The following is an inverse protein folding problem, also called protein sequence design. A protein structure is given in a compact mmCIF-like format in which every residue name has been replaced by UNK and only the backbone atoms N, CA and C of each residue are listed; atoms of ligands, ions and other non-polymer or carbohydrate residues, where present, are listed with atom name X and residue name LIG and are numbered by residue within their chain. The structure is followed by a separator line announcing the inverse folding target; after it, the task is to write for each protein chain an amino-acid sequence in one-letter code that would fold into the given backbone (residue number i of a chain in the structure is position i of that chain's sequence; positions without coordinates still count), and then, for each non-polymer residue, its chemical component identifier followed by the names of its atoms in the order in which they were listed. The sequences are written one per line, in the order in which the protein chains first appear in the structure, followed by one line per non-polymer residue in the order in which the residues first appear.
data_IF_201577062562
#
_entry.id   IF_201577062562
#
_cell.length_a   1.000
_cell.length_b   1.000
_cell.length_c   1.000
_cell.angle_alpha   90.00
_cell.angle_beta   90.00
_cell.angle_gamma   90.00
#
_symmetry.space_group_name_H-M   'P 1'
#
loop_
_entity.id
_entity.type
_entity.pdbx_description
1 polymer ?
#
# COMPACT_ATOMS: atom_id res chain seq x y z
N UNK A 1 9.41 -21.25 -26.31
CA UNK A 1 8.51 -20.37 -25.41
C UNK A 1 7.41 -20.84 -25.06
N UNK A 2 7.07 -20.87 -23.82
CA UNK A 2 6.04 -21.36 -22.93
C UNK A 2 4.97 -20.24 -22.37
N UNK A 3 3.70 -20.19 -23.16
CA UNK A 3 2.93 -19.18 -23.01
C UNK A 3 2.35 -19.49 -21.66
N UNK A 4 3.09 -18.69 -20.09
CA UNK A 4 2.07 -18.70 -19.12
C UNK A 4 1.02 -18.55 -18.88
N UNK A 5 0.02 -19.24 -18.65
CA UNK A 5 -1.45 -19.17 -18.73
C UNK A 5 -1.72 -18.67 -17.30
N UNK A 6 -2.19 -18.06 -17.07
CA UNK A 6 -2.56 -17.38 -15.47
C UNK A 6 -4.22 -17.50 -15.68
N UNK A 7 -5.06 -18.81 -15.47
CA UNK A 7 -6.24 -19.37 -15.26
C UNK A 7 -6.87 -19.51 -13.95
N UNK A 8 -6.32 -18.46 -12.77
CA UNK A 8 -6.61 -19.21 -12.09
C UNK A 8 -8.07 -18.08 -12.12
N UNK A 9 -9.40 -18.86 -11.71
CA UNK A 9 -10.28 -17.78 -11.29
C UNK A 9 -11.13 -17.70 -10.25
N UNK A 10 -10.90 -17.36 -9.69
CA UNK A 10 -11.47 -16.59 -8.16
C UNK A 10 -13.11 -17.48 -8.12
N UNK A 11 -12.83 -18.40 -7.18
CA UNK A 11 -14.22 -19.02 -6.72
C UNK A 11 -15.23 -18.28 -6.23
N UNK A 12 -16.68 -18.54 -5.81
CA UNK A 12 -17.33 -18.23 -5.19
C UNK A 12 -16.94 -17.84 -3.70
N UNK A 13 -16.83 -18.81 -2.80
CA UNK A 13 -16.25 -18.59 -1.86
C UNK A 13 -14.87 -17.69 -1.54
N UNK A 14 -14.17 -17.50 -2.55
CA UNK A 14 -13.11 -16.38 -2.25
C UNK A 14 -13.73 -15.19 -2.55
N UNK A 15 -14.18 -15.18 -3.45
CA UNK A 15 -15.10 -13.80 -3.83
C UNK A 15 -16.04 -13.27 -2.41
N UNK A 16 -16.09 -14.60 -2.10
CA UNK A 16 -17.37 -14.25 -0.46
C UNK A 16 -16.26 -13.88 0.69
N UNK A 17 -15.42 -14.46 0.75
CA UNK A 17 -14.08 -14.34 1.91
C UNK A 17 -13.68 -13.03 1.68
N UNK A 18 -12.98 -12.51 0.35
CA UNK A 18 -12.77 -11.09 0.27
C UNK A 18 -13.87 -10.29 0.40
N UNK A 19 -15.28 -10.45 -0.53
CA UNK A 19 -15.89 -9.26 -0.07
C UNK A 19 -16.54 -9.51 1.88
N UNK A 20 -16.25 -10.19 2.66
CA UNK A 20 -16.46 -10.12 4.06
C UNK A 20 -15.13 -9.42 4.49
N UNK A 21 -14.11 -9.77 4.03
CA UNK A 21 -12.73 -8.75 4.96
C UNK A 21 -12.91 -7.34 4.22
N UNK A 22 -13.54 -6.95 3.40
CA UNK A 22 -13.16 -5.82 2.86
C UNK A 22 -14.80 -5.00 3.90
N UNK A 23 -15.62 -5.67 3.98
CA UNK A 23 -16.93 -5.12 4.63
C UNK A 23 -16.07 -4.58 6.54
N UNK A 24 -15.27 -6.14 6.84
CA UNK A 24 -14.83 -5.65 7.79
C UNK A 24 -13.49 -4.63 8.01
N UNK A 25 -13.15 -4.35 6.83
CA UNK A 25 -11.68 -3.84 7.23
C UNK A 25 -12.07 -1.83 6.72
N UNK A 26 -13.71 -1.96 6.39
CA UNK A 26 -13.88 -0.95 5.99
C UNK A 26 -14.13 0.35 6.98
N UNK A 27 -13.35 1.58 6.79
CA UNK A 27 -13.57 2.67 7.59
C UNK A 27 -14.62 3.06 8.07
N UNK A 28 -15.27 2.93 9.27
CA UNK A 28 -16.47 3.46 10.09
C UNK A 28 -16.79 5.38 10.30
N UNK A 29 -16.64 5.93 9.35
CA UNK A 29 -17.01 7.43 10.11
C UNK A 29 -17.13 7.40 11.29
N UNK A 30 -15.81 7.72 11.82
CA UNK A 30 -15.82 8.32 13.78
C UNK A 30 -15.63 9.77 13.72
N UNK A 31 -15.66 10.12 14.28
CA UNK A 31 -16.10 11.71 14.46
C UNK A 31 -14.50 11.79 15.25
N UNK A 32 -13.75 12.42 14.02
CA UNK A 32 -12.43 12.87 14.37
C UNK A 32 -11.96 13.14 15.26
N UNK A 33 -10.98 12.56 16.41
CA UNK A 33 -10.10 12.95 17.63
C UNK A 33 -8.74 13.81 16.94
N UNK A 34 -8.77 15.02 17.26
CA UNK A 34 -7.51 15.71 16.33
C UNK A 34 -6.19 15.26 16.54
N UNK A 35 -6.35 14.19 16.89
CA UNK A 35 -4.93 13.56 17.24
C UNK A 35 -3.95 12.82 16.60
N UNK A 36 -4.97 12.71 15.27
CA UNK A 36 -3.92 11.91 13.80
C UNK A 36 -3.34 12.50 12.91
N UNK A 37 -3.09 14.26 13.06
CA UNK A 37 -2.43 15.10 12.60
C UNK A 37 -0.82 14.92 12.69
N UNK A 38 -0.80 13.84 13.55
CA UNK A 38 0.83 13.52 13.75
C UNK A 38 1.20 12.28 12.92
N UNK A 39 0.08 11.64 12.05
CA UNK A 39 0.42 10.36 11.31
C UNK A 39 1.52 9.83 10.65
N UNK A 40 2.60 9.36 11.47
CA UNK A 40 3.99 8.62 10.92
C UNK A 40 3.88 8.22 8.83
N UNK A 41 4.33 9.19 8.58
CA UNK A 41 4.45 9.08 6.90
C UNK A 41 4.29 7.46 6.91
N UNK A 42 3.24 6.89 6.42
CA UNK A 42 3.30 5.51 5.66
C UNK A 42 4.40 5.26 4.59
N UNK A 43 5.45 4.68 4.76
CA UNK A 43 6.37 4.62 3.81
C UNK A 43 6.27 3.13 3.35
N UNK A 44 5.29 3.51 2.50
CA UNK A 44 4.95 2.46 1.33
C UNK A 44 6.22 1.89 0.51
N UNK A 45 6.70 0.80 0.22
CA UNK A 45 8.20 0.64 -0.44
C UNK A 45 8.71 1.31 -1.16
N UNK A 46 9.11 2.54 -1.40
CA UNK A 46 9.47 3.13 -2.61
C UNK A 46 11.13 3.10 -3.08
N UNK A 47 11.15 1.74 -2.49
CA UNK A 47 12.62 1.07 -2.60
C UNK A 47 12.66 0.12 -3.45
N UNK A 48 12.60 0.36 -4.65
CA UNK A 48 13.47 -0.59 -5.63
C UNK A 48 13.39 0.47 -6.64
N UNK A 49 13.18 1.62 -7.37
CA UNK A 49 13.27 2.70 -8.02
C UNK A 49 13.74 4.13 -7.80
N UNK A 50 13.27 4.65 -6.32
CA UNK A 50 13.67 5.21 -6.05
C UNK A 50 14.89 5.78 -5.33
N UNK A 51 15.75 6.57 -6.16
CA UNK A 51 17.40 7.18 -5.67
C UNK A 51 17.22 7.60 -4.68
N UNK A 52 18.45 7.26 -3.71
CA UNK A 52 18.36 7.11 -2.39
C UNK A 52 18.60 8.85 -1.41
N UNK A 53 18.31 9.06 -0.79
CA UNK A 53 18.05 10.60 -0.18
C UNK A 53 19.23 11.10 -0.23
N UNK A 54 20.59 10.81 0.11
CA UNK A 54 21.89 11.22 0.01
C UNK A 54 22.32 11.26 -1.13
N UNK A 55 21.40 11.33 -2.20
CA UNK A 55 21.81 11.78 -3.57
C UNK A 55 20.67 13.18 -3.77
N UNK A 56 20.39 13.71 -3.20
CA UNK A 56 18.87 14.81 -3.32
C UNK A 56 19.78 15.66 -2.03
N UNK A 57 20.97 15.90 -1.81
CA UNK A 57 21.16 17.15 -1.04
C UNK A 57 22.38 17.56 -1.67
N UNK A 58 22.18 18.52 -1.64
CA UNK A 58 23.41 19.66 -2.14
C UNK A 58 24.07 19.66 -0.69
N UNK A 59 25.43 19.22 -2.03
CA UNK A 59 26.87 19.38 -0.60
C UNK A 59 27.56 20.60 -0.96
N UNK A 60 27.77 21.53 0.42
CA UNK A 60 28.34 22.69 0.08
C UNK A 60 29.95 23.41 0.31
N UNK A 61 30.34 22.28 -0.26
CA UNK A 61 32.01 22.23 -0.67
C UNK A 61 32.45 21.33 -2.08
N UNK A 62 31.34 21.14 -3.10
CA UNK A 62 31.81 21.01 -4.16
C UNK A 62 31.77 22.24 -4.95
#
# INVERSE_FOLDING_TARGET
MATVESRQRVTDEEAAAIGAAVEAAWPRAVEAEEEARRTAAWRFSGRWWSQPLPLRRARPWM
#
